data_IF_129643610072
#
_entry.id   IF_129643610072
#
_cell.length_a   1.000
_cell.length_b   1.000
_cell.length_c   1.000
_cell.angle_alpha   90.00
_cell.angle_beta   90.00
_cell.angle_gamma   90.00
#
_symmetry.space_group_name_H-M   'P 1'
#
loop_
_entity.id
_entity.type
_entity.pdbx_description
1 polymer ?
#
# COMPACT_ATOMS: atom_id res chain seq x y z
N UNK A 1 3.43 -3.67 16.22
CA UNK A 1 4.70 -5.35 16.21
C UNK A 1 5.35 -4.91 16.45
N UNK A 2 6.77 -5.47 17.69
CA UNK A 2 8.63 -5.10 17.69
C UNK A 2 9.08 -6.24 17.28
N UNK A 3 9.53 -5.65 16.42
CA UNK A 3 10.77 -6.48 15.47
C UNK A 3 11.75 -7.16 16.35
N UNK A 4 11.87 -6.87 17.62
CA UNK A 4 12.80 -7.42 18.25
C UNK A 4 11.99 -9.18 19.00
N UNK A 5 10.59 -9.00 18.82
CA UNK A 5 10.04 -9.89 19.11
C UNK A 5 9.65 -11.01 18.16
N UNK A 6 9.66 -10.27 16.92
CA UNK A 6 9.70 -11.60 16.10
C UNK A 6 10.56 -12.53 15.93
N UNK A 7 10.59 -14.10 15.68
CA UNK A 7 11.40 -15.06 15.55
C UNK A 7 12.34 -14.75 14.11
N UNK A 8 13.57 -15.39 14.26
CA UNK A 8 14.50 -14.67 13.31
C UNK A 8 13.65 -14.86 11.72
N UNK A 9 13.73 -14.45 10.82
CA UNK A 9 13.43 -14.46 9.41
C UNK A 9 13.81 -15.85 8.70
N UNK A 10 13.49 -16.51 8.29
CA UNK A 10 14.27 -17.46 7.40
C UNK A 10 15.43 -16.81 5.80
N UNK A 11 16.28 -17.48 6.04
CA UNK A 11 16.97 -16.95 4.92
C UNK A 11 16.25 -16.55 3.27
N UNK A 12 16.90 -15.80 2.99
CA UNK A 12 16.38 -15.46 1.41
C UNK A 12 16.05 -16.77 0.55
N UNK A 13 16.45 -17.62 0.77
CA UNK A 13 16.13 -18.45 -0.15
C UNK A 13 14.86 -19.74 0.44
N UNK A 14 14.88 -19.07 1.51
CA UNK A 14 13.34 -19.84 2.34
C UNK A 14 12.59 -19.26 2.19
N UNK A 15 12.44 -17.92 2.09
CA UNK A 15 11.53 -16.72 2.37
C UNK A 15 10.46 -16.64 0.69
N UNK A 16 9.74 -16.69 1.00
CA UNK A 16 8.72 -16.40 -0.17
C UNK A 16 8.95 -15.12 -0.83
N UNK A 17 8.61 -14.28 -2.06
CA UNK A 17 8.90 -13.28 -2.41
C UNK A 17 8.32 -12.01 -2.15
N UNK A 18 8.46 -11.15 -2.35
CA UNK A 18 7.72 -9.96 -1.79
C UNK A 18 7.37 -8.78 -3.05
N UNK A 19 6.20 -8.40 -2.66
CA UNK A 19 5.80 -7.46 -3.79
C UNK A 19 5.61 -6.28 -3.00
N UNK A 20 5.90 -4.90 -3.69
CA UNK A 20 5.42 -3.68 -3.59
C UNK A 20 4.33 -3.04 -4.17
N UNK A 21 3.26 -2.75 -3.79
CA UNK A 21 2.06 -1.79 -4.44
C UNK A 21 2.20 -0.57 -4.34
N UNK A 22 2.22 0.19 -5.69
CA UNK A 22 1.71 1.99 -5.20
C UNK A 22 0.41 1.86 -5.25
N UNK A 23 0.00 2.57 -4.36
CA UNK A 23 -1.29 2.94 -4.53
C UNK A 23 -1.52 4.89 -4.21
N UNK A 24 -2.54 5.30 -4.76
CA UNK A 24 -2.95 6.55 -5.15
C UNK A 24 -4.09 6.65 -4.24
N UNK A 25 -4.50 7.85 -3.30
CA UNK A 25 -5.72 7.79 -2.97
C UNK A 25 -6.12 9.31 -3.63
N UNK A 26 -7.22 8.74 -4.49
CA UNK A 26 -7.91 10.30 -4.73
C UNK A 26 -9.39 10.64 -3.59
N UNK A 27 -9.35 11.66 -2.97
CA UNK A 27 -10.15 12.66 -2.14
C UNK A 27 -10.82 13.25 -2.46
N UNK A 28 -11.81 13.56 -1.57
CA UNK A 28 -12.82 14.88 -2.03
C UNK A 28 -12.26 15.60 -1.30
N UNK A 29 -11.64 15.52 0.25
CA UNK A 29 -11.08 16.12 1.10
C UNK A 29 -9.94 15.99 2.04
N UNK A 30 -9.11 16.44 2.22
CA UNK A 30 -8.17 15.75 3.35
C UNK A 30 -8.62 15.25 4.31
N UNK A 31 -7.90 14.27 4.70
CA UNK A 31 -7.94 13.34 5.60
C UNK A 31 -6.73 12.81 6.56
N UNK A 32 -6.81 12.45 7.61
CA UNK A 32 -5.23 12.10 8.63
C UNK A 32 -4.34 10.93 8.01
N UNK A 33 -3.38 10.57 7.76
CA UNK A 33 -2.70 9.32 7.52
C UNK A 33 -2.81 8.22 8.36
N UNK A 34 -3.36 8.32 9.39
CA UNK A 34 -3.45 7.38 10.45
C UNK A 34 -4.29 6.71 10.23
N UNK A 35 -5.67 7.49 9.57
CA UNK A 35 -7.08 7.04 9.30
C UNK A 35 -6.70 6.27 7.85
N UNK A 36 -6.09 6.36 6.89
CA UNK A 36 -5.78 5.97 5.94
C UNK A 36 -5.32 4.47 6.26
N UNK A 37 -4.43 4.42 6.70
CA UNK A 37 -3.97 3.46 7.86
C UNK A 37 -4.80 2.15 8.06
N UNK A 38 -5.86 2.91 9.07
CA UNK A 38 -6.64 1.98 9.41
C UNK A 38 -7.94 1.84 8.59
N UNK A 39 -8.05 2.27 7.68
CA UNK A 39 -8.51 1.96 6.64
C UNK A 39 -8.37 0.77 5.64
N UNK A 40 -6.80 0.84 5.72
CA UNK A 40 -6.63 -0.16 4.62
C UNK A 40 -6.63 -1.51 5.52
N UNK A 41 -6.01 -1.15 6.77
CA UNK A 41 -5.78 -2.40 8.08
C UNK A 41 -7.36 -3.30 8.03
N UNK A 42 -8.45 -2.30 8.19
CA UNK A 42 -10.18 -2.71 8.36
C UNK A 42 -10.32 -3.45 6.86
N UNK A 43 -9.93 -3.12 6.12
CA UNK A 43 -10.57 -3.50 4.43
C UNK A 43 -9.81 -5.15 4.02
N UNK A 44 -8.11 -5.14 4.47
CA UNK A 44 -7.47 -6.24 4.14
C UNK A 44 -8.51 -7.34 5.91
N UNK A 45 -8.30 -6.57 6.90
CA UNK A 45 -8.97 -7.85 8.15
C UNK A 45 -10.24 -8.69 7.30
N UNK A 46 -11.48 -7.54 6.76
CA UNK A 46 -12.65 -7.49 6.05
C UNK A 46 -12.26 -8.88 4.97
N UNK A 47 -11.47 -8.37 4.14
CA UNK A 47 -11.39 -10.07 3.17
C UNK A 47 -10.25 -10.56 2.97
N UNK A 48 -9.77 -10.91 4.28
CA UNK A 48 -8.88 -12.05 4.63
C UNK A 48 -8.56 -12.25 5.79
N UNK A 49 -9.07 -11.72 6.90
CA UNK A 49 -9.66 -12.67 8.15
C UNK A 49 -8.03 -12.11 8.48
N UNK A 50 -7.87 -12.45 9.88
CA UNK A 50 -6.77 -12.66 10.62
C UNK A 50 -5.69 -13.50 10.48
N UNK A 51 -6.09 -14.65 9.67
CA UNK A 51 -5.14 -15.69 9.34
C UNK A 51 -4.46 -15.01 8.25
N UNK A 52 -5.55 -15.12 7.31
CA UNK A 52 -5.21 -14.73 5.67
C UNK A 52 -4.21 -13.37 5.64
N UNK A 53 -4.56 -12.40 5.92
CA UNK A 53 -3.43 -10.96 6.47
C UNK A 53 -2.19 -11.15 6.79
N UNK A 54 -2.46 -12.41 8.41
CA UNK A 54 -1.22 -12.97 9.42
C UNK A 54 -0.07 -13.48 7.65
N UNK A 55 -0.54 -14.15 6.83
CA UNK A 55 0.27 -14.70 5.86
C UNK A 55 0.36 -14.41 4.93
N UNK A 56 0.11 -12.88 4.28
CA UNK A 56 0.21 -12.47 3.31
C UNK A 56 1.22 -11.49 3.92
N UNK A 57 1.84 -11.50 4.87
CA UNK A 57 3.43 -10.61 5.67
C UNK A 57 2.79 -9.14 5.01
N UNK A 58 1.95 -8.34 5.38
CA UNK A 58 1.81 -6.96 5.18
C UNK A 58 2.13 -6.31 5.79
N UNK A 59 2.82 -5.29 5.22
CA UNK A 59 3.74 -4.15 5.90
C UNK A 59 3.00 -2.65 4.97
N UNK A 60 2.78 -1.83 5.71
CA UNK A 60 2.31 -0.43 5.07
C UNK A 60 3.41 0.12 5.19
N UNK A 61 4.09 0.61 4.51
CA UNK A 61 5.67 1.82 4.42
C UNK A 61 5.22 2.80 4.50
N UNK A 62 5.38 3.25 5.87
CA UNK A 62 4.95 4.78 6.24
C UNK A 62 6.38 5.86 5.85
N UNK A 63 7.40 5.85 5.84
CA UNK A 63 8.21 6.68 5.83
C UNK A 63 8.31 7.21 4.36
N UNK A 64 7.97 5.87 2.97
CA UNK A 64 7.88 7.48 2.12
C UNK A 64 6.80 7.34 0.97
N UNK A 65 5.68 7.45 1.96
CA UNK A 65 4.65 7.94 1.97
C UNK A 65 4.04 9.61 0.93
N UNK A 66 3.86 10.23 0.42
CA UNK A 66 4.03 11.45 -0.30
C UNK A 66 2.42 11.85 -0.02
N UNK A 67 2.39 13.03 0.98
CA UNK A 67 1.00 13.65 1.24
C UNK A 67 0.43 14.44 0.27
N UNK A 68 1.15 15.10 -0.51
CA UNK A 68 1.08 15.97 -1.66
C UNK A 68 -0.05 14.70 -2.59
N UNK A 69 0.39 14.03 -3.17
CA UNK A 69 -0.07 12.98 -4.34
C UNK A 69 -0.98 12.35 -3.57
N UNK A 70 -0.89 11.85 -2.08
CA UNK A 70 -1.14 10.97 -1.41
C UNK A 70 -1.09 9.47 -2.02
N UNK A 71 0.07 9.49 -2.27
CA UNK A 71 0.51 7.96 -3.28
C UNK A 71 1.40 7.35 -1.75
N UNK A 72 0.93 5.76 -1.60
CA UNK A 72 1.94 5.43 -0.81
C UNK A 72 2.00 3.98 -1.16
N UNK A 73 3.08 3.09 -0.70
CA UNK A 73 3.59 2.33 -0.33
C UNK A 73 3.06 0.75 0.31
N UNK A 74 2.28 -0.51 0.00
CA UNK A 74 2.45 -1.39 0.40
C UNK A 74 3.08 -2.64 0.05
N UNK A 75 3.35 -3.43 1.19
CA UNK A 75 4.17 -4.61 0.87
C UNK A 75 3.65 -5.53 1.04
N UNK A 76 3.64 -7.02 0.44
CA UNK A 76 2.76 -7.93 0.50
C UNK A 76 3.56 -9.14 -0.31
N UNK A 77 3.39 -10.67 0.72
CA UNK A 77 3.50 -11.52 -0.22
C UNK A 77 3.27 -11.88 -1.68
N UNK A 78 4.10 -12.01 -2.34
CA UNK A 78 4.07 -12.31 -3.93
C UNK A 78 2.34 -13.28 -4.21
N UNK A 79 2.48 -13.98 -3.58
CA UNK A 79 0.94 -14.90 -3.39
C UNK A 79 -0.16 -14.37 -3.12
N UNK A 80 -0.24 -12.75 -2.37
CA UNK A 80 -1.57 -12.10 -2.18
C UNK A 80 -1.62 -11.04 -2.60
N UNK A 81 -0.79 -10.57 -4.01
CA UNK A 81 -0.96 -9.36 -4.44
C UNK A 81 -2.31 -8.88 -4.90
N UNK A 82 -3.15 -10.05 -5.31
CA UNK A 82 -4.41 -9.55 -5.91
C UNK A 82 -5.67 -9.70 -4.77
N UNK A 83 -5.31 -10.22 -3.78
CA UNK A 83 -6.01 -9.93 -2.37
C UNK A 83 -5.88 -8.41 -1.79
N UNK A 84 -4.65 -7.83 -1.99
CA UNK A 84 -4.23 -6.81 -1.13
C UNK A 84 -5.27 -5.48 -2.20
N UNK A 85 -4.86 -5.81 -3.57
CA UNK A 85 -5.52 -4.73 -4.93
C UNK A 85 -6.67 -4.82 -4.77
N UNK A 86 -7.43 -5.49 -4.31
CA UNK A 86 -8.89 -5.73 -4.13
C UNK A 86 -9.43 -5.27 -2.93
N UNK A 87 -8.81 -5.68 -1.83
CA UNK A 87 -9.28 -4.75 -0.64
C UNK A 87 -8.45 -3.14 -0.57
N UNK A 88 -7.85 -2.86 -1.28
CA UNK A 88 -7.28 -1.30 -1.61
C UNK A 88 -8.30 -0.73 -2.41
N UNK A 89 -9.27 -1.34 -3.72
CA UNK A 89 -10.08 -1.24 -4.45
C UNK A 89 -11.67 -0.73 -3.40
N UNK A 90 -11.51 -1.86 -2.53
CA UNK A 90 -12.85 -1.63 -1.86
C UNK A 90 -12.69 -0.08 -0.66
N UNK A 91 -12.07 0.21 -0.05
CA UNK A 91 -11.78 0.98 0.46
C UNK A 91 -13.06 2.38 -0.24
N UNK A 92 -13.99 3.14 0.13
CA UNK A 92 -14.53 3.83 0.28
C UNK A 92 -14.62 5.21 0.42
N UNK A 93 -14.18 4.81 1.73
CA UNK A 93 -13.74 6.55 3.33
C UNK A 93 -12.77 6.27 3.72
N UNK A 94 -12.26 6.96 4.20
CA UNK A 94 -11.27 7.34 4.86
C UNK A 94 -11.67 8.61 6.44
N UNK A 95 -11.79 7.76 7.52
CA UNK A 95 -13.03 8.87 8.16
C UNK A 95 -14.01 9.22 7.48
N UNK A 96 -14.62 10.02 7.60
CA UNK A 96 -15.87 11.02 6.99
C UNK A 96 -15.60 11.04 5.65
N UNK A 97 -14.27 11.15 5.30
CA UNK A 97 -13.79 11.59 3.67
C UNK A 97 -14.36 10.23 2.62
N UNK A 98 -15.05 10.79 1.10
CA UNK A 98 -15.10 9.57 0.25
C UNK A 98 -13.89 10.06 -0.04
N UNK A 99 -13.25 8.82 -0.71
CA UNK A 99 -12.84 8.45 -1.53
C UNK A 99 -12.06 7.57 -2.87
N UNK A 100 -11.37 7.39 -3.64
CA UNK A 100 -10.92 6.00 -4.29
C UNK A 100 -9.25 5.69 -3.96
N UNK A 101 -9.25 4.38 -3.74
CA UNK A 101 -8.07 3.94 -4.08
C UNK A 101 -7.33 3.49 -5.20
N UNK A 102 -6.87 4.00 -5.71
CA UNK A 102 -5.97 3.37 -7.13
C UNK A 102 -4.63 2.82 -6.83
N UNK A 103 -4.97 1.38 -7.40
CA UNK A 103 -3.21 0.58 -7.53
C UNK A 103 -2.90 1.49 -9.09
N UNK A 104 -1.64 2.30 -8.67
CA UNK A 104 -0.72 2.58 -9.84
C UNK A 104 0.23 1.50 -10.21
N UNK A 105 0.87 0.82 -9.40
CA UNK A 105 1.97 -0.66 -10.13
C UNK A 105 1.78 -1.50 -9.04
N UNK A 106 2.62 -2.59 -9.60
CA UNK A 106 3.23 -3.32 -8.41
C UNK A 106 5.01 -3.37 -9.08
N UNK A 107 6.02 -3.81 -7.90
CA UNK A 107 7.22 -3.31 -8.19
C UNK A 107 8.32 -4.73 -7.49
N UNK A 108 9.21 -5.10 -7.45
CA UNK A 108 9.98 -6.14 -6.33
C UNK A 108 10.54 -5.02 -5.08
N UNK A 109 10.94 -4.01 -5.03
CA UNK A 109 11.52 -3.05 -4.32
C UNK A 109 10.76 -1.81 -4.14
N UNK A 110 10.86 -1.10 -3.22
CA UNK A 110 10.83 0.60 -2.64
C UNK A 110 11.28 1.02 -3.43
N UNK A 111 12.70 1.08 -3.87
CA UNK A 111 13.26 1.85 -4.76
C UNK A 111 12.61 1.92 -5.88
N UNK A 112 12.36 0.70 -6.56
CA UNK A 112 11.86 0.49 -7.93
C UNK A 112 10.50 0.99 -7.88
N UNK A 113 9.78 1.21 -6.87
CA UNK A 113 8.67 1.53 -7.40
C UNK A 113 8.46 3.09 -7.01
N UNK A 114 9.25 3.45 -6.19
CA UNK A 114 9.17 5.08 -6.22
C UNK A 114 9.56 5.45 -7.39
N UNK A 115 10.69 5.54 -8.14
CA UNK A 115 11.42 5.56 -9.26
C UNK A 115 10.71 5.59 -10.32
N UNK A 116 9.44 4.18 -10.47
CA UNK A 116 8.57 4.10 -11.33
C UNK A 116 7.10 4.81 -11.71
N UNK A 117 6.54 4.73 -10.36
CA UNK A 117 5.63 4.92 -10.04
C UNK A 117 5.41 6.79 -9.44
N UNK A 118 5.88 7.43 -8.79
CA UNK A 118 6.30 8.41 -8.02
C UNK A 118 6.56 9.36 -9.22
N UNK A 119 7.34 9.28 -9.66
CA UNK A 119 7.65 10.47 -10.99
C UNK A 119 7.33 10.27 -11.88
N UNK A 120 6.54 9.18 -12.82
CA UNK A 120 5.46 8.71 -13.61
C UNK A 120 4.45 10.02 -12.94
N UNK A 121 3.47 9.86 -11.86
CA UNK A 121 2.85 10.99 -11.25
C UNK A 121 2.83 12.53 -11.98
N UNK A 122 4.58 12.35 -11.31
CA UNK A 122 5.15 14.09 -11.10
C UNK A 122 5.24 14.47 -12.89
N UNK A 123 5.60 13.67 -13.59
CA UNK A 123 5.52 14.09 -15.42
C UNK A 123 4.50 13.83 -15.87
N UNK A 124 2.96 13.30 -15.60
CA UNK A 124 1.71 13.16 -16.20
C UNK A 124 0.97 14.66 -15.54
N UNK A 125 1.52 15.14 -14.23
CA UNK A 125 0.78 16.58 -13.85
C UNK A 125 1.67 17.50 -14.63
N UNK A 126 2.52 17.22 -14.97
CA UNK A 126 3.60 18.67 -15.14
C UNK A 126 3.10 18.85 -16.87
N UNK A 127 3.09 17.76 -17.43
CA UNK A 127 2.15 17.67 -19.25
C UNK A 127 0.80 18.02 -18.88
N UNK A 128 0.04 17.72 -17.83
CA UNK A 128 -1.18 18.47 -17.74
C UNK A 128 -1.25 19.90 -18.04
N UNK A 129 -0.17 20.78 -16.84
CA UNK A 129 -0.13 21.92 -16.77
C UNK A 129 0.27 23.01 -18.05
N UNK A 130 0.89 22.34 -19.25
CA UNK A 130 1.18 22.74 -20.03
C UNK A 130 0.09 22.51 -21.30
#
# INVERSE_FOLDING_TARGET
MDEEKRPKPLPPSLRGRRRYIAYQVISEDKFIFQDLINSIWHSLLNLLGELGASQADIWIVKDTYDEKKQIGIIRCSHNNVEQVRTALALIERIGDVRVVVKVLGISGSIKATQMKFFEETKLTEFTKTL
#
